data_IF_355710057156
#
_entry.id   IF_355710057156
#
_cell.length_a   1.000
_cell.length_b   1.000
_cell.length_c   1.000
_cell.angle_alpha   90.00
_cell.angle_beta   90.00
_cell.angle_gamma   90.00
#
_symmetry.space_group_name_H-M   'P 1'
#
loop_
_entity.id
_entity.type
_entity.pdbx_description
1 polymer ?
#
# COMPACT_ATOMS: atom_id res chain seq x y z
N UNK A 1 12.84 2.89 -8.18
CA UNK A 1 11.16 2.78 -8.41
C UNK A 1 10.30 2.20 -6.82
N UNK A 2 9.94 2.87 -6.38
CA UNK A 2 9.16 2.90 -5.03
C UNK A 2 8.37 1.22 -5.09
N UNK A 3 8.79 0.34 -4.55
CA UNK A 3 7.11 -0.49 -4.56
C UNK A 3 6.49 -0.61 -3.40
N UNK A 4 5.08 -1.20 -3.73
CA UNK A 4 4.12 -0.68 -3.02
C UNK A 4 4.42 -1.54 -1.55
N UNK A 5 4.07 -0.50 -0.39
CA UNK A 5 3.37 -1.10 1.37
C UNK A 5 2.47 -1.32 1.29
N UNK A 6 1.61 -2.43 1.90
CA UNK A 6 0.65 -2.47 2.34
C UNK A 6 -0.49 -2.74 1.60
N UNK A 7 -0.36 -3.12 0.52
CA UNK A 7 -1.15 -3.24 -1.21
C UNK A 7 -2.92 -3.05 -0.33
N UNK A 8 -3.40 -1.97 -0.73
CA UNK A 8 -4.85 -2.21 -1.00
C UNK A 8 -5.74 -1.86 -2.06
N UNK A 9 -7.15 -2.25 -2.06
CA UNK A 9 -7.72 -2.27 -2.82
C UNK A 9 -9.09 -1.36 -2.87
N UNK A 10 -8.85 -0.26 -3.71
CA UNK A 10 -10.00 0.68 -3.94
C UNK A 10 -11.70 -0.60 -4.11
N UNK A 11 -12.12 -0.51 -3.36
CA UNK A 11 -14.04 -0.59 -3.21
C UNK A 11 -14.90 0.14 -3.92
N UNK A 12 -15.63 -0.08 -4.93
CA UNK A 12 -15.89 -1.95 -5.27
C UNK A 12 -14.81 -1.95 -6.46
N UNK A 13 -14.19 -0.64 -7.06
CA UNK A 13 -13.42 -1.07 -8.70
C UNK A 13 -12.12 -1.55 -8.80
N UNK A 14 -11.88 -2.25 -7.26
CA UNK A 14 -10.41 -3.37 -7.55
C UNK A 14 -9.42 -2.69 -8.12
N UNK A 15 -9.08 -1.48 -8.28
CA UNK A 15 -8.03 -1.08 -8.26
C UNK A 15 -6.88 -0.89 -7.11
N UNK A 16 -5.68 -1.55 -7.27
CA UNK A 16 -4.84 -1.70 -5.98
C UNK A 16 -3.65 -0.52 -5.87
N UNK A 17 -3.58 -0.20 -4.31
CA UNK A 17 -2.42 1.25 -4.24
C UNK A 17 -1.60 1.08 -2.81
N UNK A 18 -0.65 1.37 -2.70
CA UNK A 18 -0.03 1.52 -1.36
C UNK A 18 -0.91 2.05 -0.39
N UNK A 19 -0.57 1.56 0.78
CA UNK A 19 -1.52 2.09 2.09
C UNK A 19 -1.60 3.53 2.08
N UNK A 20 -0.40 4.01 2.20
CA UNK A 20 -0.03 5.77 2.79
C UNK A 20 -0.99 6.43 1.47
N UNK A 21 -0.66 5.95 -0.07
CA UNK A 21 -1.11 6.79 -1.12
C UNK A 21 -2.45 6.73 -1.20
N UNK A 22 -3.28 5.57 -1.02
CA UNK A 22 -4.53 5.45 -1.16
C UNK A 22 -5.29 6.14 -0.26
N UNK A 23 -4.97 5.88 1.14
CA UNK A 23 -5.75 6.64 2.11
C UNK A 23 -4.62 8.42 2.47
N UNK A 24 -3.92 8.74 1.36
CA UNK A 24 -3.62 10.00 1.61
C UNK A 24 -4.49 10.67 0.40
N UNK A 25 -4.77 9.83 -0.93
CA UNK A 25 -5.57 10.26 -1.65
C UNK A 25 -7.63 10.25 -1.69
N UNK A 26 -7.74 9.36 -0.31
CA UNK A 26 -9.00 9.25 0.09
C UNK A 26 -9.18 10.81 1.17
N UNK A 27 -8.07 10.89 1.95
CA UNK A 27 -8.02 12.16 2.82
C UNK A 27 -8.89 13.30 2.02
N UNK A 28 -8.20 13.91 0.54
CA UNK A 28 -8.33 14.61 -0.73
C UNK A 28 -9.97 15.00 -0.06
N UNK A 29 -10.74 14.11 -0.17
CA UNK A 29 -11.98 14.02 -0.35
C UNK A 29 -12.71 13.24 0.58
N UNK A 30 -13.35 13.25 1.97
CA UNK A 30 -13.57 11.91 2.75
C UNK A 30 -15.24 12.03 2.85
N UNK A 31 -15.49 13.04 1.47
CA UNK A 31 -17.44 13.25 1.91
C UNK A 31 -17.97 12.69 0.81
N UNK A 32 -17.03 12.40 -0.19
CA UNK A 32 -16.99 11.22 -1.54
C UNK A 32 -16.50 11.25 -2.94
N UNK A 33 -15.25 9.91 -1.53
CA UNK A 33 -13.90 9.73 -1.95
C UNK A 33 -14.26 8.88 -3.67
N UNK A 34 -12.93 8.58 -4.10
CA UNK A 34 -12.89 8.40 -5.51
C UNK A 34 -11.87 7.71 -6.00
N UNK A 35 -11.54 6.55 -6.95
CA UNK A 35 -10.65 6.00 -7.11
C UNK A 35 -9.44 6.86 -7.47
N UNK A 36 -8.47 6.65 -7.41
CA UNK A 36 -7.08 7.54 -7.51
C UNK A 36 -6.65 6.88 -9.52
N UNK A 37 -7.13 5.63 -9.47
CA UNK A 37 -6.69 5.79 -10.99
C UNK A 37 -7.94 5.23 -12.15
N UNK A 38 -9.22 4.93 -12.08
CA UNK A 38 -10.18 5.58 -12.66
C UNK A 38 -11.68 6.09 -12.48
N UNK A 39 -11.86 6.68 -11.14
CA UNK A 39 -12.28 7.99 -11.22
C UNK A 39 -13.67 7.47 -10.19
N UNK A 40 -13.80 6.19 -10.65
CA UNK A 40 -15.20 5.52 -9.56
C UNK A 40 -15.67 5.98 -8.41
N UNK A 41 -16.67 6.21 -8.20
CA UNK A 41 -16.92 6.41 -6.92
C UNK A 41 -16.93 5.47 -5.72
N UNK A 42 -15.76 5.63 -4.26
CA UNK A 42 -15.44 4.60 -3.54
C UNK A 42 -16.57 4.80 -2.83
N UNK A 43 -16.78 3.40 -1.61
CA UNK A 43 -17.39 3.49 -0.48
C UNK A 43 -16.95 4.15 0.22
N UNK A 44 -17.90 4.98 0.90
CA UNK A 44 -18.15 6.00 2.15
C UNK A 44 -17.49 5.43 3.50
N UNK A 45 -17.85 4.17 3.39
CA UNK A 45 -17.70 3.58 4.72
C UNK A 45 -16.68 2.76 4.81
N UNK A 46 -16.10 1.86 3.65
CA UNK A 46 -14.39 0.90 3.60
C UNK A 46 -14.48 1.21 2.34
N UNK A 47 -13.84 2.67 1.91
CA UNK A 47 -13.04 3.16 0.30
C UNK A 47 -11.67 1.96 -0.15
N UNK A 48 -11.38 1.40 1.31
CA UNK A 48 -9.87 0.58 0.97
C UNK A 48 -10.06 -0.46 1.64
N UNK A 49 -9.81 -1.90 1.02
CA UNK A 49 -9.44 -3.20 1.60
C UNK A 49 -7.77 -3.57 1.82
N UNK A 50 -7.43 -4.08 2.98
CA UNK A 50 -5.85 -5.34 2.22
C UNK A 50 -5.99 -6.20 1.61
N UNK A 51 -5.13 -6.16 0.61
CA UNK A 51 -4.95 -7.28 0.03
C UNK A 51 -3.50 -7.83 -0.38
N UNK A 52 -4.01 -9.00 0.26
CA UNK A 52 -2.87 -9.92 1.14
C UNK A 52 -2.23 -10.43 -0.39
N UNK A 53 -3.12 -10.77 -1.58
CA UNK A 53 -2.25 -11.31 -2.97
C UNK A 53 -1.85 -10.14 -3.69
N UNK A 54 -1.51 -8.88 -3.67
CA UNK A 54 -1.33 -8.02 -3.79
C UNK A 54 0.72 -7.72 -2.93
N UNK A 55 0.01 -8.38 -1.69
CA UNK A 55 1.31 -7.79 -1.01
C UNK A 55 2.29 -8.97 -0.87
N UNK A 56 1.76 -10.53 -1.29
CA UNK A 56 2.43 -11.74 -1.18
C UNK A 56 3.27 -11.33 -2.94
N UNK A 57 2.37 -10.17 -4.38
CA UNK A 57 3.47 -10.62 -4.91
C UNK A 57 4.30 -9.28 -5.21
N UNK A 58 4.31 -8.36 -3.91
CA UNK A 58 5.54 -7.29 -4.22
C UNK A 58 6.75 -8.09 -3.06
N UNK A 59 6.31 -9.10 -2.34
CA UNK A 59 7.07 -9.72 -1.35
C UNK A 59 8.31 -10.29 -2.58
N UNK A 60 7.65 -11.39 -3.17
CA UNK A 60 7.94 -12.21 -3.69
C UNK A 60 8.87 -11.25 -5.28
N UNK A 61 8.33 -10.42 -5.62
CA UNK A 61 9.73 -9.63 -6.64
C UNK A 61 10.75 -8.82 -5.92
N UNK A 62 10.46 -8.37 -4.74
CA UNK A 62 11.30 -8.02 -4.01
C UNK A 62 12.63 -9.26 -3.97
N UNK A 63 12.59 -10.40 -3.27
CA UNK A 63 13.21 -11.56 -2.97
C UNK A 63 13.55 -11.88 -4.98
N UNK A 64 12.94 -11.65 -5.77
CA UNK A 64 13.61 -11.95 -7.47
C UNK A 64 14.51 -11.05 -7.44
N UNK A 65 14.41 -9.48 -7.16
CA UNK A 65 15.04 -8.65 -7.39
C UNK A 65 16.51 -8.81 -6.97
N UNK A 66 16.51 -8.98 -5.25
CA UNK A 66 17.42 -9.40 -4.76
C UNK A 66 18.27 -10.85 -5.20
N UNK A 67 18.00 -11.89 -5.49
CA UNK A 67 18.36 -12.92 -5.81
C UNK A 67 19.05 -12.80 -7.61
N UNK A 68 18.75 -12.04 -8.48
CA UNK A 68 19.27 -11.31 -9.47
C UNK A 68 19.97 -10.46 -9.59
N UNK A 69 20.64 -10.10 -8.03
CA UNK A 69 21.82 -9.40 -8.02
C UNK A 69 21.62 -7.25 -8.01
N UNK A 70 20.40 -7.26 -7.49
CA UNK A 70 20.37 -5.84 -7.00
C UNK A 70 20.42 -5.96 -5.67
N UNK A 71 21.88 -5.61 -5.19
CA UNK A 71 22.43 -5.23 -4.18
C UNK A 71 21.32 -4.12 -3.36
N UNK A 72 20.83 -3.38 -3.70
CA UNK A 72 19.84 -2.19 -2.90
C UNK A 72 18.51 -3.15 -2.37
N UNK A 73 18.16 -4.34 -2.86
CA UNK A 73 17.19 -4.74 -2.07
C UNK A 73 17.42 -6.12 -1.67
N UNK A 74 18.92 -6.87 -1.47
CA UNK A 74 19.77 -7.82 -0.92
C UNK A 74 19.34 -7.31 0.78
N UNK A 75 19.93 -7.97 1.70
CA UNK A 75 20.00 -7.62 3.00
C UNK A 75 20.53 -6.76 3.54
N UNK A 76 20.26 -5.48 3.95
CA UNK A 76 21.01 -4.12 4.13
C UNK A 76 20.94 -3.20 3.54
N UNK A 77 20.98 -3.71 2.37
CA UNK A 77 20.41 -2.87 0.71
C UNK A 77 19.70 -1.35 1.57
N UNK A 78 19.51 -0.28 0.32
CA UNK A 78 19.29 1.16 0.71
C UNK A 78 17.66 1.07 0.74
N UNK A 79 17.25 0.15 -0.26
CA UNK A 79 15.37 0.10 -0.93
C UNK A 79 14.76 -0.79 0.45
N UNK A 80 15.54 -2.17 0.46
CA UNK A 80 14.83 -2.99 1.43
C UNK A 80 14.53 -2.33 3.05
N UNK A 81 15.74 -1.75 3.04
CA UNK A 81 15.59 -0.65 4.75
C UNK A 81 14.50 0.35 4.78
N UNK A 82 14.39 0.92 3.62
CA UNK A 82 13.13 2.07 3.42
C UNK A 82 12.12 1.72 3.68
N UNK A 83 11.90 0.91 2.48
CA UNK A 83 10.45 -0.24 2.21
C UNK A 83 10.33 -1.28 3.11
N UNK A 84 11.11 -1.60 4.42
CA UNK A 84 10.59 -2.11 5.65
C UNK A 84 9.80 -0.87 6.93
N UNK A 85 10.82 -0.05 6.98
CA UNK A 85 10.82 1.08 7.77
C UNK A 85 9.26 1.77 7.06
N UNK A 86 9.08 1.44 5.67
CA UNK A 86 7.78 2.25 5.66
C UNK A 86 6.59 1.43 6.02
N UNK A 87 6.90 -0.22 6.19
CA UNK A 87 5.99 -1.60 6.36
C UNK A 87 5.26 -1.14 8.11
N UNK A 88 6.52 -0.79 8.40
CA UNK A 88 6.70 -0.62 9.93
C UNK A 88 5.65 0.58 10.55
N UNK A 89 6.02 1.75 9.78
CA UNK A 89 4.77 2.92 9.39
C UNK A 89 3.41 2.71 9.51
N UNK A 90 3.12 2.10 8.34
CA UNK A 90 2.01 1.54 8.39
C UNK A 90 1.14 0.70 9.18
N UNK A 91 1.80 -0.04 9.40
CA UNK A 91 1.09 -0.99 10.68
C UNK A 91 1.05 0.26 11.84
N UNK A 92 1.56 0.89 12.45
CA UNK A 92 1.33 1.33 13.24
C UNK A 92 0.66 3.14 12.54
N UNK A 93 0.43 2.92 12.07
CA UNK A 93 -0.61 4.13 11.58
C UNK A 93 -2.06 3.47 11.36
N UNK A 94 -2.11 2.37 11.00
CA UNK A 94 -3.44 1.96 10.42
C UNK A 94 -3.87 1.16 11.32
N UNK A 95 -3.33 0.69 12.55
CA UNK A 95 -3.58 0.31 13.83
C UNK A 95 -4.33 1.85 14.55
N UNK A 96 -3.95 3.00 14.22
CA UNK A 96 -4.67 3.60 15.01
C UNK A 96 -6.01 4.24 14.15
N UNK A 97 -5.71 4.23 12.94
CA UNK A 97 -7.51 4.40 11.98
C UNK A 97 -8.27 3.39 12.06
N UNK A 98 -8.16 1.71 12.81
CA UNK A 98 -9.06 1.20 12.76
C UNK A 98 -9.40 1.14 14.74
N UNK A 99 -9.07 1.91 14.86
CA UNK A 99 -9.35 2.41 16.66
C UNK A 99 -10.42 3.50 16.93
N UNK A 100 -10.55 4.73 15.77
CA UNK A 100 -11.27 5.85 15.91
C UNK A 100 -11.87 5.55 14.75
N UNK A 101 -12.82 4.67 14.20
CA UNK A 101 -13.91 3.43 13.56
C UNK A 101 -14.99 3.67 14.40
#
# INVERSE_FOLDING_TARGET
CKLSVAVHIGNPCGHSYCAECGYEWISKNKRSPTCAVCRAKLSMHKPLFSNVMGDSIVRRYIELLANNGDISWQHGGSKITEWDLRKVYVVLTLVQWSSSG
#
